data_IF_459183708705
#
_entry.id   IF_459183708705
#
_cell.length_a   1.000
_cell.length_b   1.000
_cell.length_c   1.000
_cell.angle_alpha   90.00
_cell.angle_beta   90.00
_cell.angle_gamma   90.00
#
_symmetry.space_group_name_H-M   'P 1'
#
loop_
_entity.id
_entity.type
_entity.pdbx_description
1 polymer ?
#
# COMPACT_ATOMS: atom_id res chain seq x y z
N UNK A 1 3.48 40.22 -47.63
CA UNK A 1 4.62 39.68 -46.59
C UNK A 1 5.10 40.40 -45.44
N UNK A 2 4.42 39.94 -44.10
CA UNK A 2 4.85 40.17 -42.54
C UNK A 2 5.87 39.43 -42.57
N UNK A 3 7.02 39.96 -41.92
CA UNK A 3 8.11 39.29 -41.44
C UNK A 3 7.67 38.67 -39.87
N UNK A 4 7.78 37.15 -39.69
CA UNK A 4 7.84 36.79 -38.70
C UNK A 4 9.39 36.49 -38.14
N UNK A 5 9.56 37.57 -36.73
CA UNK A 5 10.50 37.69 -35.98
C UNK A 5 10.52 35.85 -35.32
N UNK A 6 11.46 35.84 -35.33
CA UNK A 6 12.03 34.58 -34.80
C UNK A 6 13.07 35.18 -33.53
N UNK A 7 12.15 34.75 -32.45
CA UNK A 7 12.71 34.96 -31.11
C UNK A 7 14.04 34.39 -30.83
N UNK A 8 15.20 34.73 -30.47
CA UNK A 8 16.23 33.79 -29.74
C UNK A 8 15.89 33.06 -29.06
N UNK A 9 16.66 32.13 -28.77
CA UNK A 9 16.48 31.16 -27.55
C UNK A 9 16.96 31.69 -26.46
N UNK A 10 16.31 32.46 -25.16
CA UNK A 10 16.41 32.76 -23.94
C UNK A 10 17.37 31.82 -23.69
N UNK A 11 18.80 32.47 -22.92
CA UNK A 11 19.33 31.13 -22.47
C UNK A 11 18.95 30.88 -21.22
N UNK A 12 18.72 29.52 -21.80
CA UNK A 12 18.24 28.19 -20.51
C UNK A 12 19.33 28.25 -20.07
N UNK A 13 19.75 28.77 -19.05
CA UNK A 13 20.55 28.65 -17.41
C UNK A 13 19.96 27.29 -17.04
N UNK A 14 21.21 26.24 -17.75
CA UNK A 14 21.19 24.66 -16.66
C UNK A 14 21.14 24.83 -15.60
N UNK A 15 20.49 25.23 -14.93
CA UNK A 15 20.31 24.95 -13.04
C UNK A 15 21.14 23.88 -13.03
N UNK A 16 21.89 23.43 -12.99
CA UNK A 16 22.78 22.39 -12.91
C UNK A 16 22.17 21.72 -11.28
N UNK A 17 21.17 20.88 -11.30
CA UNK A 17 20.81 19.69 -10.38
C UNK A 17 20.86 19.32 -9.12
N UNK A 18 19.91 20.86 -8.48
CA UNK A 18 19.77 20.90 -7.44
C UNK A 18 18.58 19.49 -6.43
N UNK A 19 18.58 18.52 -7.54
CA UNK A 19 17.72 17.36 -6.74
C UNK A 19 18.64 16.11 -7.06
N UNK A 20 20.04 16.05 -6.91
CA UNK A 20 20.61 14.71 -7.19
C UNK A 20 20.55 14.42 -5.44
N UNK A 21 20.89 13.10 -5.35
CA UNK A 21 20.50 12.59 -4.34
C UNK A 21 22.30 12.24 -3.25
N UNK A 22 22.34 13.27 -2.25
CA UNK A 22 23.15 13.22 -1.66
C UNK A 22 23.78 12.68 -0.59
N UNK A 23 22.37 12.59 0.08
CA UNK A 23 22.46 11.20 1.05
C UNK A 23 21.32 10.69 1.47
N UNK A 24 21.65 9.48 2.38
CA UNK A 24 20.06 8.44 2.50
C UNK A 24 20.66 7.89 3.97
N UNK A 25 19.59 8.40 4.53
CA UNK A 25 19.87 7.98 6.28
C UNK A 25 18.35 6.73 5.96
N UNK A 26 18.91 5.35 6.71
CA UNK A 26 18.15 4.68 7.50
C UNK A 26 17.93 4.66 8.70
N UNK A 27 16.21 4.57 9.33
CA UNK A 27 15.85 4.09 10.96
C UNK A 27 14.95 3.17 10.40
N UNK A 28 14.86 2.74 12.11
CA UNK A 28 13.91 1.73 12.26
C UNK A 28 12.97 2.38 13.50
N UNK A 29 11.55 1.75 13.34
CA UNK A 29 11.08 1.98 14.73
C UNK A 29 10.16 1.04 14.77
N UNK A 30 9.40 0.85 15.92
CA UNK A 30 8.27 -0.59 16.01
C UNK A 30 6.59 0.14 16.33
N UNK A 31 5.90 -0.86 15.39
CA UNK A 31 4.53 -0.44 14.79
C UNK A 31 3.31 -1.06 15.88
N UNK A 32 3.05 -0.81 16.72
CA UNK A 32 2.23 -1.66 17.67
C UNK A 32 1.19 -1.37 17.52
N UNK A 33 0.18 -2.67 17.58
CA UNK A 33 -1.45 -2.35 16.75
C UNK A 33 -2.29 -2.36 18.12
N UNK A 34 -2.73 -1.01 17.67
CA UNK A 34 -3.76 -0.21 18.80
C UNK A 34 -4.75 -1.26 19.55
N UNK A 35 -5.36 -2.42 19.04
CA UNK A 35 -6.49 -3.53 19.70
C UNK A 35 -6.17 -4.75 19.88
N UNK A 36 -4.65 -4.85 20.12
CA UNK A 36 -4.58 -5.59 21.35
C UNK A 36 -3.56 -6.84 20.24
N UNK A 37 -3.75 -8.06 20.46
CA UNK A 37 -3.70 -8.77 19.22
C UNK A 37 -4.18 -9.32 17.95
N UNK A 38 -3.50 -9.21 16.62
CA UNK A 38 -4.12 -9.04 15.41
C UNK A 38 -3.59 -10.60 14.78
N UNK A 39 -5.06 -11.26 15.07
CA UNK A 39 -4.92 -12.68 14.95
C UNK A 39 -5.38 -12.49 13.60
N UNK A 40 -4.31 -13.75 12.42
CA UNK A 40 -4.98 -13.83 11.17
C UNK A 40 -5.31 -15.41 10.67
N UNK A 41 -5.23 -15.84 9.75
CA UNK A 41 -5.39 -17.44 9.19
C UNK A 41 -4.19 -17.66 9.87
N UNK A 42 -4.05 -19.57 9.53
CA UNK A 42 -3.17 -20.47 10.31
C UNK A 42 -2.40 -19.73 11.29
N UNK A 43 -2.87 -19.38 12.54
CA UNK A 43 -2.64 -19.09 13.37
C UNK A 43 -1.56 -17.79 13.55
N UNK A 44 -1.32 -16.98 13.05
CA UNK A 44 -0.40 -15.84 12.32
C UNK A 44 -0.73 -14.79 13.55
N UNK A 45 -0.04 -14.44 14.56
CA UNK A 45 -0.79 -13.20 15.38
C UNK A 45 0.51 -11.90 15.20
N UNK A 46 -0.13 -10.54 15.33
CA UNK A 46 0.74 -10.24 15.19
C UNK A 46 0.21 -8.75 16.51
N UNK A 47 1.49 -8.71 16.96
CA UNK A 47 1.15 -7.32 18.13
C UNK A 47 2.06 -6.08 17.55
N UNK A 48 3.43 -6.15 17.55
CA UNK A 48 4.06 -5.49 16.81
C UNK A 48 5.42 -5.43 15.97
N UNK A 49 5.80 -4.70 15.14
CA UNK A 49 6.17 -5.13 13.94
C UNK A 49 7.26 -3.51 13.90
N UNK A 50 8.08 -4.50 13.23
CA UNK A 50 9.57 -3.33 12.58
C UNK A 50 9.04 -2.76 11.56
N UNK A 51 8.98 -1.10 11.87
CA UNK A 51 9.02 -0.59 10.38
C UNK A 51 10.09 0.19 9.98
N UNK A 52 10.31 0.28 8.74
CA UNK A 52 11.98 1.28 8.48
C UNK A 52 11.70 2.03 7.64
N UNK A 53 11.99 3.42 7.97
CA UNK A 53 11.83 4.78 7.53
C UNK A 53 13.43 5.32 6.55
N UNK A 54 12.93 5.43 5.15
CA UNK A 54 14.08 6.24 4.91
C UNK A 54 13.88 7.78 4.71
N UNK A 55 15.00 8.72 4.94
CA UNK A 55 15.16 9.83 4.43
C UNK A 55 16.11 10.16 3.43
N UNK A 56 15.91 10.23 2.03
CA UNK A 56 16.46 10.80 1.22
C UNK A 56 16.98 12.26 1.21
N UNK A 57 18.04 13.19 1.03
CA UNK A 57 18.71 14.32 1.24
C UNK A 57 19.06 14.82 -0.15
N UNK A 58 18.17 15.59 -0.80
CA UNK A 58 19.77 16.49 -2.35
C UNK A 58 20.55 17.52 -1.87
N UNK A 59 21.41 17.46 -3.20
CA UNK A 59 22.39 18.22 -2.73
C UNK A 59 21.77 19.69 -2.52
N UNK A 60 20.44 20.23 -2.54
CA UNK A 60 19.62 21.17 -2.09
C UNK A 60 19.50 21.69 -1.07
N UNK A 61 19.26 20.37 -0.19
CA UNK A 61 19.16 20.04 0.95
C UNK A 61 17.83 19.70 1.00
N UNK A 62 16.62 19.28 0.26
CA UNK A 62 15.38 19.06 -0.04
C UNK A 62 15.50 17.22 0.72
N UNK A 63 14.85 17.55 1.55
CA UNK A 63 14.09 16.05 2.50
C UNK A 63 13.39 15.16 2.33
N UNK A 64 12.97 13.93 1.24
CA UNK A 64 11.80 13.11 1.22
C UNK A 64 12.19 11.93 1.96
N UNK A 65 10.87 11.54 2.47
CA UNK A 65 10.79 10.36 3.15
C UNK A 65 9.44 9.28 2.71
N UNK A 66 10.15 8.10 3.24
CA UNK A 66 9.24 7.18 2.77
C UNK A 66 9.52 5.95 3.68
N UNK A 67 8.38 5.09 3.87
CA UNK A 67 8.08 3.96 5.19
C UNK A 67 8.01 2.88 4.81
N UNK A 68 8.36 1.60 5.09
CA UNK A 68 7.68 0.10 4.96
C UNK A 68 7.81 -0.55 5.76
N UNK A 69 6.47 -1.44 6.17
CA UNK A 69 6.24 -2.47 7.15
C UNK A 69 6.18 -3.56 6.49
N UNK A 70 6.87 -4.40 6.62
CA UNK A 70 6.91 -5.64 6.44
C UNK A 70 6.01 -6.46 7.34
N UNK A 71 4.72 -7.01 6.77
CA UNK A 71 3.91 -8.31 8.00
C UNK A 71 4.73 -9.31 9.03
N UNK A 72 6.10 -9.62 8.08
CA UNK A 72 6.78 -10.97 8.49
C UNK A 72 6.72 -11.56 7.59
N UNK A 73 7.79 -12.72 7.58
CA UNK A 73 8.51 -13.78 6.62
C UNK A 73 7.54 -14.80 6.41
N UNK A 74 6.34 -15.03 7.06
CA UNK A 74 5.47 -16.14 7.33
C UNK A 74 4.33 -15.47 6.11
N UNK A 75 4.32 -14.54 6.19
CA UNK A 75 2.98 -13.92 5.09
C UNK A 75 3.69 -13.84 3.47
N UNK A 76 4.89 -13.02 3.69
CA UNK A 76 5.51 -12.30 2.36
C UNK A 76 6.80 -12.67 1.86
N UNK A 77 7.49 -12.21 1.30
CA UNK A 77 8.65 -12.41 1.10
C UNK A 77 9.43 -11.64 1.75
N UNK A 78 9.37 -10.92 3.11
CA UNK A 78 9.78 -9.35 3.36
C UNK A 78 9.50 -9.28 4.58
N UNK A 79 10.36 -9.26 5.69
CA UNK A 79 10.50 -8.82 7.32
C UNK A 79 11.13 -7.44 7.62
N UNK A 80 10.91 -7.37 8.65
CA UNK A 80 11.70 -6.06 9.34
C UNK A 80 13.15 -5.60 9.21
N UNK A 81 13.92 -6.33 9.51
CA UNK A 81 14.93 -6.57 9.72
C UNK A 81 16.01 -6.87 8.16
N UNK A 82 15.22 -7.26 7.14
CA UNK A 82 15.85 -7.47 6.29
C UNK A 82 15.26 -6.45 5.01
N UNK A 83 14.51 -5.39 5.43
CA UNK A 83 14.80 -4.13 4.75
C UNK A 83 16.02 -2.90 4.78
N UNK A 84 16.55 -2.84 5.52
CA UNK A 84 17.65 -1.97 6.17
C UNK A 84 18.62 -2.81 5.75
N UNK A 85 18.66 -4.05 5.64
CA UNK A 85 19.83 -5.11 4.98
C UNK A 85 20.07 -4.60 3.57
N UNK A 86 18.68 -4.52 2.61
CA UNK A 86 18.41 -4.90 1.58
C UNK A 86 19.12 -3.17 0.65
N UNK A 87 18.67 -2.58 1.90
CA UNK A 87 18.80 -0.87 1.19
C UNK A 87 20.19 -0.69 1.53
N UNK A 88 21.16 -1.33 2.18
CA UNK A 88 22.33 -1.07 2.48
C UNK A 88 23.04 -1.73 1.37
N UNK A 89 22.81 -2.80 0.30
CA UNK A 89 23.21 -3.16 -0.62
C UNK A 89 23.36 -2.02 -2.13
N UNK A 90 22.44 -1.57 -2.51
CA UNK A 90 21.77 -0.72 -3.40
C UNK A 90 21.60 0.76 -3.06
N UNK A 91 21.98 1.19 -2.02
CA UNK A 91 21.80 2.51 -1.63
C UNK A 91 22.79 3.22 -2.28
N UNK A 92 24.43 2.80 -2.14
CA UNK A 92 25.66 3.18 -2.58
C UNK A 92 24.68 3.51 -4.31
N UNK A 93 24.67 3.11 -5.43
CA UNK A 93 24.57 3.13 -6.38
C UNK A 93 23.46 4.68 -6.90
N UNK A 94 22.71 4.78 -5.65
CA UNK A 94 21.56 5.85 -5.90
C UNK A 94 22.20 7.18 -6.09
N UNK A 95 23.45 7.38 -4.92
CA UNK A 95 24.14 8.68 -4.74
C UNK A 95 24.40 9.57 -5.77
N UNK A 96 24.41 10.85 -6.44
CA UNK A 96 24.13 11.35 -7.11
C UNK A 96 23.05 11.55 -8.55
N UNK A 97 22.32 10.30 -8.41
CA UNK A 97 21.14 10.14 -9.15
C UNK A 97 19.84 11.49 -9.17
N UNK A 98 19.44 11.36 -9.75
CA UNK A 98 18.54 12.66 -9.27
C UNK A 98 17.28 11.90 -8.86
N UNK A 99 16.58 12.91 -8.38
CA UNK A 99 15.35 12.30 -8.14
C UNK A 99 13.98 12.48 -8.65
N UNK A 100 13.99 13.57 -9.70
CA UNK A 100 13.01 13.70 -10.63
C UNK A 100 13.39 12.36 -11.32
N UNK A 101 14.16 11.95 -11.88
CA UNK A 101 14.17 10.83 -12.65
C UNK A 101 14.05 8.76 -11.93
N UNK A 102 13.09 8.89 -11.55
CA UNK A 102 12.19 7.59 -10.60
C UNK A 102 12.52 7.10 -11.79
N UNK A 103 12.22 6.72 -12.92
CA UNK A 103 12.69 5.44 -13.92
C UNK A 103 13.80 5.13 -13.56
N UNK A 104 15.00 6.10 -13.68
CA UNK A 104 16.67 5.67 -13.44
C UNK A 104 16.71 5.04 -11.80
N UNK A 105 16.09 5.66 -11.11
CA UNK A 105 16.03 5.12 -9.72
C UNK A 105 15.49 3.90 -9.50
N UNK A 106 14.75 3.50 -10.64
CA UNK A 106 13.91 2.43 -9.97
C UNK A 106 15.03 0.92 -10.92
N UNK A 107 15.07 1.39 -12.03
CA UNK A 107 16.30 0.89 -12.84
C UNK A 107 17.66 0.33 -11.86
N UNK A 108 18.24 1.61 -11.62
CA UNK A 108 19.25 1.32 -10.20
C UNK A 108 19.19 0.07 -9.53
N UNK A 109 17.99 0.17 -8.67
CA UNK A 109 17.90 -0.31 -8.21
C UNK A 109 17.47 -2.04 -7.96
N UNK A 110 16.58 -2.10 -8.95
CA UNK A 110 16.34 -3.60 -10.06
C UNK A 110 18.04 -3.98 -10.20
N UNK A 111 18.40 -3.30 -10.78
CA UNK A 111 20.10 -3.98 -11.35
C UNK A 111 21.40 -3.93 -10.18
N UNK A 112 21.23 -3.16 -9.18
CA UNK A 112 22.22 -3.56 -8.24
C UNK A 112 21.79 -4.60 -7.24
N UNK A 113 20.47 -5.14 -6.93
CA UNK A 113 19.34 -6.03 -6.65
C UNK A 113 18.54 -6.91 -6.81
N UNK A 114 18.51 -7.92 -7.59
CA UNK A 114 17.28 -8.87 -7.51
C UNK A 114 16.35 -8.71 -6.37
N UNK A 115 14.81 -8.41 -6.60
CA UNK A 115 13.71 -9.23 -6.04
C UNK A 115 14.05 -7.76 -4.93
N UNK A 116 13.24 -8.36 -3.82
CA UNK A 116 13.51 -7.06 -2.24
C UNK A 116 12.56 -5.87 -2.55
N UNK A 117 11.32 -5.83 -3.24
CA UNK A 117 10.44 -4.82 -3.63
C UNK A 117 10.22 -4.34 -2.36
N UNK A 118 10.17 -4.54 -1.35
CA UNK A 118 9.82 -3.90 0.29
C UNK A 118 11.12 -3.00 0.13
N UNK A 119 12.21 -2.97 0.22
CA UNK A 119 13.24 -2.23 0.58
C UNK A 119 13.48 -1.21 -0.59
N UNK A 120 13.15 -1.86 -1.82
CA UNK A 120 13.14 -0.78 -2.90
C UNK A 120 12.15 0.10 -2.53
N UNK A 121 10.61 0.17 -1.97
CA UNK A 121 9.53 1.35 -2.21
C UNK A 121 9.49 1.96 -1.10
N UNK A 122 10.23 1.75 -0.08
CA UNK A 122 10.75 2.67 0.58
C UNK A 122 11.57 3.53 0.43
N UNK A 123 12.93 3.35 -0.71
CA UNK A 123 13.55 4.19 -1.14
C UNK A 123 12.78 5.18 -2.04
N UNK A 124 11.77 4.71 -3.37
CA UNK A 124 11.01 5.25 -4.34
C UNK A 124 10.22 5.82 -3.48
N UNK A 125 9.37 6.12 -2.74
CA UNK A 125 8.67 6.47 -1.72
C UNK A 125 8.85 7.75 -1.56
N UNK A 126 10.53 7.93 -0.92
CA UNK A 126 11.11 8.76 -0.33
C UNK A 126 11.81 9.87 -1.06
N UNK A 127 12.24 9.40 -2.80
CA UNK A 127 12.17 9.61 -3.72
C UNK A 127 11.22 10.38 -4.53
N UNK A 128 9.92 10.02 -4.78
CA UNK A 128 8.53 10.77 -4.99
C UNK A 128 8.29 12.02 -3.88
N UNK A 129 8.43 11.90 -2.51
CA UNK A 129 8.00 12.27 -1.68
C UNK A 129 9.25 14.16 -1.77
N UNK A 130 10.49 13.66 -2.04
CA UNK A 130 11.59 14.85 -2.85
C UNK A 130 11.38 15.30 -3.73
N UNK A 131 11.19 14.59 -4.96
CA UNK A 131 10.54 15.25 -5.99
C UNK A 131 9.39 16.22 -5.92
N UNK A 132 8.24 15.73 -5.58
CA UNK A 132 7.08 16.98 -5.26
C UNK A 132 7.40 17.75 -4.71
N UNK A 133 9.00 18.05 -3.75
CA UNK A 133 9.41 19.29 -2.63
C UNK A 133 9.89 19.92 -3.83
N UNK A 134 10.58 19.07 -4.26
CA UNK A 134 11.49 19.98 -5.39
C UNK A 134 10.91 20.70 -6.61
N UNK A 135 10.29 20.37 -7.15
CA UNK A 135 8.82 20.51 -8.08
C UNK A 135 7.91 21.13 -7.30
N UNK A 136 7.75 21.37 -6.26
CA UNK A 136 6.85 22.11 -5.52
C UNK A 136 5.33 21.80 -5.93
N UNK A 137 5.30 20.22 -5.68
CA UNK A 137 3.69 19.65 -5.94
C UNK A 137 3.58 18.64 -5.16
N UNK A 138 2.26 18.47 -4.44
CA UNK A 138 1.86 17.28 -4.18
C UNK A 138 2.23 16.07 -4.76
N UNK A 139 2.54 14.96 -4.35
CA UNK A 139 3.00 13.63 -4.83
C UNK A 139 1.38 12.83 -6.24
N UNK A 140 -0.14 13.21 -5.36
CA UNK A 140 -1.03 12.62 -6.23
C UNK A 140 -1.12 13.93 -7.71
N UNK A 141 -0.59 15.11 -7.11
CA UNK A 141 -0.40 16.00 -8.95
C UNK A 141 0.70 15.30 -10.16
N UNK A 142 1.65 14.41 -9.27
CA UNK A 142 2.40 14.11 -10.22
C UNK A 142 2.08 12.63 -10.34
N UNK A 143 1.35 11.83 -9.82
CA UNK A 143 0.78 10.57 -10.09
C UNK A 143 -0.38 10.71 -11.31
N UNK A 144 -1.01 12.00 -11.66
CA UNK A 144 -2.00 12.11 -12.82
C UNK A 144 -3.27 13.02 -12.42
N UNK A 145 -2.78 13.64 -11.19
CA UNK A 145 -3.82 14.91 -10.58
C UNK A 145 -4.58 14.13 -9.39
N UNK A 146 -5.12 15.05 -8.91
CA UNK A 146 -6.65 14.64 -7.86
C UNK A 146 -7.81 14.68 -8.31
N UNK A 147 -8.26 13.44 -8.42
CA UNK A 147 -9.68 12.93 -9.19
C UNK A 147 -10.71 12.96 -8.17
N UNK A 148 -10.41 12.92 -6.70
CA UNK A 148 -11.19 12.81 -5.43
C UNK A 148 -10.90 13.05 -4.17
N UNK A 149 -12.26 13.83 -3.45
CA UNK A 149 -10.88 13.84 -2.01
C UNK A 149 -11.51 13.39 -0.69
N UNK A 150 -12.79 12.08 -1.08
CA UNK A 150 -13.11 11.23 -0.60
C UNK A 150 -12.93 9.65 -0.64
N UNK A 151 -11.91 9.44 0.09
CA UNK A 151 -11.53 8.00 -0.28
C UNK A 151 -12.50 6.87 0.52
N UNK A 152 -12.70 5.75 0.08
CA UNK A 152 -13.54 5.08 0.99
C UNK A 152 -13.10 4.36 1.49
N UNK A 153 -12.85 3.90 3.00
CA UNK A 153 -11.56 3.05 3.46
C UNK A 153 -12.37 1.73 4.30
N UNK A 154 -11.94 0.60 4.40
CA UNK A 154 -11.90 -0.29 4.93
C UNK A 154 -11.36 -0.42 6.22
N UNK A 155 -11.86 -1.29 7.22
CA UNK A 155 -10.87 -1.79 8.30
C UNK A 155 -10.85 -3.26 8.28
N UNK A 156 -10.03 -3.90 8.91
CA UNK A 156 -9.88 -5.50 9.13
C UNK A 156 -10.53 -5.85 10.61
N UNK A 157 -10.90 -6.88 10.25
CA UNK A 157 -11.16 -7.62 11.64
C UNK A 157 -11.15 -9.10 11.52
N UNK A 158 -9.96 -8.72 12.70
CA UNK A 158 -8.95 -9.96 13.26
C UNK A 158 -10.05 -11.15 13.36
N UNK A 159 -9.37 -12.35 13.20
CA UNK A 159 -9.85 -13.59 13.28
C UNK A 159 -10.33 -14.17 15.08
N UNK A 160 -11.39 -14.19 15.64
CA UNK A 160 -12.04 -14.52 16.80
C UNK A 160 -13.49 -15.06 16.61
N UNK A 161 -14.23 -15.33 17.71
CA UNK A 161 -15.10 -15.80 17.90
C UNK A 161 -16.27 -14.81 17.07
N UNK A 162 -17.80 -15.58 16.84
CA UNK A 162 -18.93 -14.80 16.44
C UNK A 162 -19.03 -13.20 16.73
N UNK A 163 -18.87 -13.61 18.15
CA UNK A 163 -19.18 -12.66 19.28
C UNK A 163 -18.98 -11.39 19.44
N UNK A 164 -17.22 -11.83 18.95
CA UNK A 164 -16.53 -11.02 19.25
C UNK A 164 -15.76 -10.06 17.99
N UNK A 165 -16.17 -10.57 16.78
CA UNK A 165 -15.80 -10.43 15.66
C UNK A 165 -17.62 -9.39 15.22
N UNK A 166 -18.81 -9.88 15.87
CA UNK A 166 -19.83 -8.89 15.96
C UNK A 166 -19.75 -7.49 16.28
N UNK A 167 -18.91 -7.40 17.55
CA UNK A 167 -18.85 -6.40 18.56
C UNK A 167 -17.81 -5.74 17.78
N UNK A 168 -16.30 -5.90 17.04
CA UNK A 168 -15.86 -5.71 17.06
C UNK A 168 -16.09 -4.55 15.34
N UNK A 169 -17.16 -5.49 14.44
CA UNK A 169 -17.74 -4.69 13.35
C UNK A 169 -18.71 -3.13 13.70
N UNK A 170 -19.51 -3.85 15.07
CA UNK A 170 -20.52 -2.77 15.46
C UNK A 170 -19.81 -1.10 15.81
N UNK A 171 -18.79 -1.83 16.64
CA UNK A 171 -17.96 -0.58 17.03
C UNK A 171 -17.22 0.29 15.50
N UNK A 172 -16.73 -0.41 15.03
CA UNK A 172 -16.13 0.27 13.54
C UNK A 172 -17.31 1.11 12.77
N UNK A 173 -18.34 -0.02 12.84
CA UNK A 173 -20.02 0.67 11.54
C UNK A 173 -20.41 1.88 12.54
N UNK A 174 -19.87 1.79 14.04
CA UNK A 174 -20.42 3.30 14.63
C UNK A 174 -19.65 4.76 14.92
N UNK A 175 -18.47 4.13 14.15
CA UNK A 175 -17.78 5.13 13.59
C UNK A 175 -17.30 5.81 12.28
N UNK A 176 -18.81 5.05 11.25
CA UNK A 176 -19.17 5.45 10.09
C UNK A 176 -18.82 4.24 9.14
N UNK A 177 -17.66 3.33 9.76
CA UNK A 177 -16.90 2.49 8.54
C UNK A 177 -18.18 1.35 7.97
N UNK A 178 -18.40 1.55 6.18
CA UNK A 178 -19.32 0.52 5.66
C UNK A 178 -18.27 -0.76 4.89
N UNK A 179 -16.81 -0.88 5.10
CA UNK A 179 -16.40 -2.15 4.73
C UNK A 179 -15.16 -2.39 5.45
N UNK A 180 -15.61 -4.28 5.66
CA UNK A 180 -15.10 -4.72 6.79
C UNK A 180 -14.21 -5.85 6.03
N UNK A 181 -13.16 -5.88 6.00
CA UNK A 181 -12.39 -7.18 5.48
C UNK A 181 -12.29 -8.12 6.55
N UNK A 182 -12.94 -9.51 6.55
CA UNK A 182 -12.86 -10.22 7.52
C UNK A 182 -12.08 -11.41 7.75
N UNK A 183 -10.81 -11.31 8.70
CA UNK A 183 -9.60 -12.47 8.55
C UNK A 183 -10.52 -13.78 8.81
N UNK A 184 -10.48 -14.33 7.72
CA UNK A 184 -10.86 -16.07 7.96
C UNK A 184 -10.06 -17.18 7.22
N UNK A 185 -10.04 -18.08 6.66
CA UNK A 185 -8.87 -19.13 6.12
C UNK A 185 -8.40 -20.40 7.59
N UNK A 186 -9.43 -20.67 7.88
CA UNK A 186 -9.09 -21.60 8.91
C UNK A 186 -10.12 -22.73 9.12
N UNK A 187 -11.06 -22.91 9.57
CA UNK A 187 -11.65 -24.05 9.78
C UNK A 187 -13.18 -23.64 8.53
N UNK A 188 -13.68 -24.33 7.25
CA UNK A 188 -14.43 -23.66 6.32
C UNK A 188 -15.96 -23.02 7.07
N UNK A 189 -16.67 -24.10 8.21
CA UNK A 189 -17.69 -23.90 8.67
C UNK A 189 -17.75 -23.08 9.54
N UNK A 190 -16.59 -22.82 10.16
CA UNK A 190 -16.39 -21.60 11.43
C UNK A 190 -16.63 -20.73 10.85
N UNK A 191 -15.59 -20.16 9.61
CA UNK A 191 -15.43 -19.19 9.03
C UNK A 191 -16.58 -18.84 8.38
N UNK A 192 -16.97 -19.25 7.87
CA UNK A 192 -18.96 -19.11 7.25
C UNK A 192 -19.45 -18.50 8.16
N UNK A 193 -19.51 -19.40 9.34
CA UNK A 193 -20.67 -19.13 10.12
C UNK A 193 -20.09 -17.72 11.27
N UNK A 194 -18.54 -17.37 11.23
CA UNK A 194 -18.46 -16.15 11.54
C UNK A 194 -18.99 -14.67 10.30
N UNK A 195 -18.81 -15.13 9.46
CA UNK A 195 -18.92 -14.35 8.19
C UNK A 195 -20.71 -13.92 8.13
N UNK A 196 -21.37 -14.96 8.16
CA UNK A 196 -23.05 -15.35 8.40
C UNK A 196 -23.46 -14.19 9.64
N UNK A 197 -22.83 -14.24 10.62
CA UNK A 197 -22.86 -13.50 11.40
C UNK A 197 -23.11 -12.04 11.32
N UNK A 198 -21.75 -11.88 11.12
CA UNK A 198 -21.54 -10.24 10.42
C UNK A 198 -22.91 -10.01 9.75
N UNK A 199 -22.58 -11.09 8.30
CA UNK A 199 -23.96 -10.21 7.23
C UNK A 199 -25.18 -10.45 7.73
N UNK A 200 -25.86 -10.29 9.15
CA UNK A 200 -27.09 -9.95 10.02
C UNK A 200 -26.55 -8.50 10.14
N UNK A 201 -25.66 -7.95 10.85
CA UNK A 201 -25.62 -6.87 11.20
C UNK A 201 -24.92 -5.58 10.74
N UNK A 202 -24.45 -5.61 9.41
CA UNK A 202 -24.40 -5.04 8.40
C UNK A 202 -25.71 -4.26 7.73
N UNK A 203 -25.76 -2.76 7.31
CA UNK A 203 -26.28 -2.57 6.26
C UNK A 203 -26.41 -2.97 5.04
N UNK A 204 -27.33 -2.71 4.07
CA UNK A 204 -27.92 -2.87 3.04
C UNK A 204 -26.78 -2.44 1.70
N UNK A 205 -25.76 -1.35 2.34
CA UNK A 205 -24.75 -0.44 1.60
C UNK A 205 -23.17 -0.99 2.47
N UNK A 206 -23.21 -2.01 3.13
CA UNK A 206 -22.05 -2.13 3.77
C UNK A 206 -21.08 -3.68 2.66
N UNK A 207 -19.97 -3.95 2.56
CA UNK A 207 -19.62 -4.83 1.99
C UNK A 207 -18.60 -5.05 3.11
N UNK A 208 -18.64 -6.84 3.00
CA UNK A 208 -17.94 -7.81 3.59
C UNK A 208 -16.56 -8.20 2.61
N UNK A 209 -15.49 -8.23 2.89
CA UNK A 209 -14.53 -9.16 2.46
C UNK A 209 -13.94 -10.02 3.17
N UNK A 210 -14.36 -11.54 2.95
CA UNK A 210 -13.99 -12.45 3.54
C UNK A 210 -12.38 -12.89 3.16
N UNK A 211 -11.29 -12.27 3.81
CA UNK A 211 -9.82 -12.99 3.34
C UNK A 211 -9.09 -13.96 4.13
N UNK A 212 -9.29 -14.84 3.12
CA UNK A 212 -8.63 -16.11 3.62
C UNK A 212 -6.50 -16.13 3.52
N UNK A 213 -6.24 -15.27 3.60
CA UNK A 213 -5.02 -14.80 3.58
C UNK A 213 -3.76 -15.71 2.90
N UNK A 214 -4.49 -16.57 1.69
CA UNK A 214 -3.86 -17.68 1.15
C UNK A 214 -4.17 -18.94 2.66
N UNK A 215 -4.81 -18.66 3.68
CA UNK A 215 -5.10 -19.89 4.56
C UNK A 215 -5.78 -21.75 4.42
N UNK A 216 -6.71 -21.53 3.54
CA UNK A 216 -7.02 -22.12 3.05
C UNK A 216 -6.31 -23.36 2.07
N UNK A 217 -6.41 -24.50 2.23
CA UNK A 217 -6.28 -25.56 0.94
C UNK A 217 -7.23 -25.52 -0.07
N UNK A 218 -7.07 -25.85 -1.59
CA UNK A 218 -8.21 -26.13 -2.67
C UNK A 218 -9.81 -26.56 -1.68
N UNK A 219 -9.89 -27.80 -1.76
CA UNK A 219 -10.98 -28.64 -0.83
C UNK A 219 -11.38 -27.12 0.44
N UNK A 220 -10.74 -26.89 0.95
CA UNK A 220 -11.45 -25.85 2.09
C UNK A 220 -11.86 -24.75 1.64
N UNK A 221 -11.36 -24.15 0.63
CA UNK A 221 -11.23 -23.40 -0.06
C UNK A 221 -12.90 -22.82 -0.96
N UNK A 222 -13.12 -24.30 -1.45
CA UNK A 222 -14.46 -24.41 -2.13
C UNK A 222 -15.50 -24.84 -1.51
N UNK A 223 -15.48 -25.44 -0.18
CA UNK A 223 -16.13 -25.70 1.01
C UNK A 223 -16.86 -23.91 1.63
N UNK A 224 -15.69 -23.33 2.03
CA UNK A 224 -15.72 -22.08 2.32
C UNK A 224 -16.96 -21.15 1.47
N UNK A 225 -16.45 -21.12 0.20
CA UNK A 225 -16.99 -20.31 -0.85
C UNK A 225 -18.33 -20.82 -0.84
N UNK A 226 -19.09 -22.03 -0.89
CA UNK A 226 -19.98 -22.73 -0.89
C UNK A 226 -21.09 -22.43 0.14
N UNK A 227 -20.63 -22.39 1.08
CA UNK A 227 -21.02 -22.08 2.23
C UNK A 227 -21.46 -20.39 2.58
N UNK A 228 -20.81 -19.58 1.95
CA UNK A 228 -20.76 -18.27 1.40
C UNK A 228 -21.95 -17.76 0.24
N UNK A 229 -21.99 -18.80 -0.37
CA UNK A 229 -22.43 -18.17 -2.21
C UNK A 229 -23.95 -17.64 -1.68
N UNK A 230 -24.92 -17.71 -0.74
CA UNK A 230 -26.55 -17.35 -0.70
C UNK A 230 -26.32 -15.73 0.12
N UNK A 231 -25.19 -15.75 0.25
CA UNK A 231 -24.39 -14.38 1.43
C UNK A 231 -24.77 -13.09 0.60
N UNK A 232 -25.54 -11.89 0.62
CA UNK A 232 -24.90 -10.70 -0.87
C UNK A 232 -23.92 -10.08 0.16
N UNK A 233 -23.48 -9.48 -0.74
CA UNK A 233 -22.24 -8.59 -0.59
C UNK A 233 -20.93 -8.83 0.34
N UNK A 234 -20.73 -10.52 -0.26
CA UNK A 234 -19.41 -10.58 -0.11
C UNK A 234 -18.66 -11.37 -0.85
N UNK A 235 -17.53 -10.64 -1.10
CA UNK A 235 -16.31 -10.94 -1.30
C UNK A 235 -15.89 -11.88 -0.93
N UNK A 236 -14.91 -12.98 -1.70
CA UNK A 236 -14.12 -13.95 -1.49
C UNK A 236 -12.20 -13.64 -1.85
N UNK A 237 -11.86 -13.33 -0.56
CA UNK A 237 -10.43 -12.77 -1.07
C UNK A 237 -9.22 -13.72 -0.84
N UNK A 238 -8.23 -13.66 -2.00
CA UNK A 238 -7.69 -14.84 -1.75
C UNK A 238 -7.34 -16.34 -1.25
N UNK A 239 -8.43 -16.84 -1.61
CA UNK A 239 -8.59 -18.20 -0.75
C UNK A 239 -7.46 -18.83 -0.88
N UNK A 240 -6.80 -19.26 -1.26
CA UNK A 240 -5.84 -20.09 -1.89
C UNK A 240 -4.15 -19.58 -1.99
N UNK A 241 -3.27 -20.18 -2.32
CA UNK A 241 -1.61 -19.93 -2.32
C UNK A 241 -1.08 -19.41 -3.82
N UNK A 242 -1.74 -20.12 -4.25
CA UNK A 242 -1.85 -19.60 -6.17
C UNK A 242 -2.82 -19.67 -6.88
N UNK A 243 -2.09 -18.94 -7.76
CA UNK A 243 -3.31 -18.10 -9.17
C UNK A 243 -4.18 -19.66 -8.89
N UNK A 244 -3.16 -20.62 -10.10
CA UNK A 244 -4.30 -21.63 -10.22
C UNK A 244 -5.35 -21.90 -9.57
N UNK A 245 -4.95 -22.34 -8.41
CA UNK A 245 -5.50 -23.04 -7.30
C UNK A 245 -6.70 -21.91 -6.97
N UNK A 246 -6.59 -20.81 -6.75
CA UNK A 246 -7.76 -19.62 -6.69
C UNK A 246 -8.66 -19.56 -8.22
N UNK A 247 -8.49 -19.95 -9.51
CA UNK A 247 -9.60 -20.14 -10.41
C UNK A 247 -9.83 -21.58 -10.64
N UNK A 248 -9.38 -22.37 -9.74
CA UNK A 248 -10.14 -23.80 -9.82
C UNK A 248 -11.56 -22.83 -8.87
N UNK A 249 -11.15 -22.54 -7.63
CA UNK A 249 -12.21 -22.26 -6.72
C UNK A 249 -13.35 -21.20 -7.37
N UNK A 250 -12.79 -20.08 -8.59
CA UNK A 250 -13.66 -19.60 -9.04
C UNK A 250 -14.55 -20.11 -10.14
N UNK A 251 -14.28 -21.26 -10.68
CA UNK A 251 -15.22 -22.04 -11.56
C UNK A 251 -16.19 -22.72 -10.76
N UNK A 252 -16.37 -22.28 -9.01
CA UNK A 252 -16.78 -23.39 -8.29
C UNK A 252 -18.16 -21.96 -7.41
N UNK A 253 -17.91 -21.11 -7.31
CA UNK A 253 -18.49 -20.30 -6.86
C UNK A 253 -19.31 -19.26 -7.90
N UNK A 254 -20.18 -18.31 -7.29
CA UNK A 254 -20.47 -17.09 -8.30
C UNK A 254 -19.92 -15.06 -7.51
N UNK A 255 -19.52 -16.31 -6.09
CA UNK A 255 -19.05 -14.42 -5.09
C UNK A 255 -17.98 -13.69 -6.40
N UNK A 256 -18.32 -12.78 -5.88
CA UNK A 256 -17.07 -11.49 -6.47
C UNK A 256 -15.51 -12.10 -5.30
N UNK A 257 -14.61 -11.95 -6.59
CA UNK A 257 -13.21 -12.18 -5.89
C UNK A 257 -12.29 -11.60 -5.79
N UNK A 258 -11.54 -11.25 -5.25
CA UNK A 258 -10.29 -10.36 -4.71
C UNK A 258 -9.17 -11.28 -4.99
N UNK A 259 -7.97 -10.79 -5.49
CA UNK A 259 -7.05 -11.28 -5.59
C UNK A 259 -5.85 -10.63 -5.18
N UNK A 260 -4.80 -10.69 -3.95
CA UNK A 260 -4.28 -9.99 -2.79
C UNK A 260 -2.69 -10.61 -3.29
N UNK A 261 -2.48 -11.72 -2.56
CA UNK A 261 -1.14 -11.99 -2.24
C UNK A 261 -0.33 -12.78 -3.63
N UNK A 262 -1.05 -12.76 -5.10
CA UNK A 262 -0.36 -13.61 -6.23
C UNK A 262 -0.72 -12.41 -7.02
N UNK A 263 -0.96 -10.92 -7.09
CA UNK A 263 -1.03 -9.87 -7.71
C UNK A 263 0.40 -9.35 -7.49
N UNK A 264 1.61 -9.74 -7.60
CA UNK A 264 2.92 -9.33 -7.86
C UNK A 264 3.62 -8.58 -8.22
N UNK A 265 2.81 -8.89 -9.84
CA UNK A 265 3.57 -7.92 -10.79
C UNK A 265 2.33 -7.72 -11.82
N UNK A 266 2.86 -6.88 -13.34
CA UNK A 266 1.70 -6.73 -13.97
C UNK A 266 1.45 -7.86 -14.66
N UNK A 267 2.36 -8.79 -15.49
CA UNK A 267 2.09 -10.28 -15.93
C UNK A 267 1.00 -11.33 -15.21
N UNK A 268 1.02 -11.46 -13.58
CA UNK A 268 -0.02 -11.92 -12.99
C UNK A 268 -0.91 -11.72 -12.98
N UNK A 269 -1.64 -9.95 -13.20
CA UNK A 269 -2.17 -9.39 -13.37
C UNK A 269 -3.32 -9.69 -14.37
N UNK A 270 -2.58 -9.27 -15.53
CA UNK A 270 -2.52 -9.85 -17.03
C UNK A 270 -3.19 -11.06 -17.24
N UNK A 271 -2.58 -12.29 -16.70
CA UNK A 271 -3.00 -13.58 -16.53
C UNK A 271 -4.44 -13.93 -15.66
N UNK A 272 -4.70 -13.00 -14.72
CA UNK A 272 -5.71 -13.34 -13.79
C UNK A 272 -6.91 -12.51 -14.78
N UNK A 273 -6.68 -11.39 -14.80
CA UNK A 273 -7.48 -10.66 -16.10
C UNK A 273 -8.28 -11.75 -16.67
N UNK A 274 -7.51 -11.92 -17.44
CA UNK A 274 -7.80 -13.01 -18.96
C UNK A 274 -8.58 -14.39 -18.52
N UNK A 275 -8.06 -14.40 -17.47
CA UNK A 275 -8.86 -15.80 -16.84
C UNK A 275 -9.98 -15.50 -16.08
N UNK A 276 -10.26 -14.50 -16.04
CA UNK A 276 -11.76 -13.45 -15.28
C UNK A 276 -11.46 -14.46 -13.81
N UNK A 277 -10.53 -14.25 -13.45
CA UNK A 277 -10.47 -14.68 -11.99
C UNK A 277 -10.81 -13.81 -10.76
N UNK A 278 -10.76 -12.43 -11.02
CA UNK A 278 -11.33 -11.58 -10.02
C UNK A 278 -12.41 -10.76 -10.50
N UNK A 279 -12.84 -9.59 -9.77
CA UNK A 279 -13.47 -8.26 -10.09
C UNK A 279 -12.74 -7.49 -9.13
N UNK A 280 -11.60 -7.83 -8.40
CA UNK A 280 -11.01 -6.59 -7.50
C UNK A 280 -9.61 -7.29 -7.11
N UNK A 281 -8.52 -6.40 -7.04
CA UNK A 281 -7.68 -6.49 -6.74
C UNK A 281 -7.04 -5.78 -5.83
N UNK A 282 -6.23 -6.46 -4.33
CA UNK A 282 -4.87 -5.15 -3.44
C UNK A 282 -4.25 -5.09 -4.38
N UNK A 283 -3.92 -4.00 -4.55
CA UNK A 283 -2.56 -3.45 -4.94
C UNK A 283 -2.05 -2.91 -3.80
N UNK A 284 -0.49 -3.45 -3.74
CA UNK A 284 0.03 -3.46 -2.40
C UNK A 284 1.69 -2.40 -2.71
N UNK A 285 1.86 -1.31 -2.33
CA UNK A 285 2.47 -0.61 -2.96
C UNK A 285 4.02 -0.77 -2.83
N UNK A 286 4.28 -1.98 -1.28
CA UNK A 286 5.14 -2.37 -1.11
C UNK A 286 5.97 -3.53 -2.30
N UNK A 287 4.60 -4.13 -2.19
CA UNK A 287 4.68 -5.15 -2.88
C UNK A 287 5.12 -5.00 -3.95
N UNK A 288 4.75 -4.55 -4.57
CA UNK A 288 5.29 -3.97 -6.47
C UNK A 288 6.47 -3.68 -6.31
N UNK A 289 7.12 -2.94 -5.32
CA UNK A 289 7.94 -2.17 -5.09
C UNK A 289 8.18 -0.48 -5.39
N UNK A 290 7.44 0.43 -4.76
CA UNK A 290 6.88 1.16 -4.55
C UNK A 290 6.02 2.18 -5.15
N UNK A 291 5.82 3.39 -5.30
CA UNK A 291 4.72 4.54 -6.07
C UNK A 291 5.17 3.88 -7.55
N UNK A 292 6.26 4.19 -7.86
CA UNK A 292 6.58 3.90 -9.55
C UNK A 292 5.63 3.31 -9.98
N UNK A 293 5.64 2.03 -9.55
CA UNK A 293 5.36 0.22 -9.78
C UNK A 293 4.10 0.19 -9.79
N UNK A 294 3.22 0.91 -8.45
CA UNK A 294 2.33 1.04 -8.21
C UNK A 294 1.62 2.07 -9.34
N UNK A 295 1.93 2.94 -9.51
CA UNK A 295 1.10 3.93 -10.54
C UNK A 295 0.83 3.18 -12.08
N UNK A 296 1.65 2.50 -12.12
CA UNK A 296 1.91 1.71 -13.66
C UNK A 296 1.09 0.62 -13.56
N UNK A 297 0.78 0.00 -11.90
CA UNK A 297 -0.45 -1.41 -12.08
C UNK A 297 -1.37 -0.49 -12.01
N UNK A 298 -1.99 0.39 -10.86
CA UNK A 298 -2.94 0.91 -11.25
C UNK A 298 -3.58 1.38 -12.67
N UNK A 299 -2.66 2.34 -13.34
CA UNK A 299 -2.84 2.79 -14.52
C UNK A 299 -3.45 1.45 -15.92
N UNK A 300 -2.60 -0.05 -15.22
CA UNK A 300 -3.13 -1.21 -16.08
C UNK A 300 -4.85 -1.77 -15.36
N UNK A 301 -4.93 -1.15 -14.15
CA UNK A 301 -6.14 -1.66 -13.68
C UNK A 301 -7.35 -1.05 -14.07
N UNK A 302 -7.20 0.29 -14.59
CA UNK A 302 -7.65 1.90 -15.15
C UNK A 302 -8.34 1.19 -16.30
N UNK A 303 -7.06 0.63 -17.10
CA UNK A 303 -7.77 0.14 -18.81
C UNK A 303 -8.13 -0.36 -18.86
N UNK A 304 -7.73 -1.67 -17.84
CA UNK A 304 -9.02 -3.17 -17.93
C UNK A 304 -10.26 -3.25 -17.17
N UNK A 305 -10.60 -2.09 -16.23
CA UNK A 305 -11.64 -1.54 -15.76
C UNK A 305 -11.72 -2.39 -14.47
N UNK A 306 -10.35 -3.02 -13.98
CA UNK A 306 -10.43 -3.71 -13.21
C UNK A 306 -10.26 -2.64 -11.35
N UNK A 307 -11.35 -3.43 -10.28
CA UNK A 307 -11.16 -2.30 -9.00
C UNK A 307 -9.92 -2.47 -8.68
N UNK A 308 -9.28 -1.91 -7.84
CA UNK A 308 -8.40 -1.41 -6.60
C UNK A 308 -8.78 -1.54 -5.35
N UNK A 309 -8.20 -1.91 -4.05
CA UNK A 309 -7.78 -1.68 -3.06
C UNK A 309 -6.83 -1.28 -3.02
N UNK A 310 -6.45 -0.02 -2.83
CA UNK A 310 -5.14 0.88 -2.46
C UNK A 310 -4.55 0.74 -0.90
N UNK A 311 -3.12 -0.27 -1.04
CA UNK A 311 -3.12 -0.37 0.61
C UNK A 311 -1.34 -0.70 0.37
N UNK A 312 -1.03 -0.79 1.64
CA UNK A 312 0.18 -2.12 2.24
C UNK A 312 -0.40 -3.35 2.90
N UNK A 313 0.85 -3.79 2.91
CA UNK A 313 0.88 -4.94 3.91
C UNK A 313 0.49 -4.75 5.64
N UNK A 314 1.42 -3.28 5.99
CA UNK A 314 1.55 -2.65 7.39
C UNK A 314 1.87 -1.25 7.10
N UNK A 315 1.64 -0.31 8.01
CA UNK A 315 2.18 1.23 8.04
C UNK A 315 1.85 1.73 8.70
N UNK A 316 2.87 2.95 9.18
CA UNK A 316 2.51 3.61 9.84
C UNK A 316 1.95 5.44 9.07
N UNK A 317 2.52 6.68 9.44
CA UNK A 317 1.57 7.71 8.85
C UNK A 317 2.66 8.30 7.28
N UNK A 318 3.67 7.72 7.50
CA UNK A 318 3.89 7.91 5.66
C UNK A 318 3.56 6.86 4.73
N UNK A 319 3.38 5.63 4.87
CA UNK A 319 2.75 4.75 4.27
C UNK A 319 1.42 4.93 3.80
N UNK A 320 1.07 5.34 5.17
CA UNK A 320 -1.07 5.71 5.04
C UNK A 320 -0.47 6.94 4.19
N UNK A 321 0.19 8.06 4.00
CA UNK A 321 0.17 9.35 3.11
C UNK A 321 0.54 8.43 1.66
N UNK A 322 1.42 7.68 1.31
CA UNK A 322 1.87 7.25 -0.11
C UNK A 322 0.41 6.66 -0.79
N UNK A 323 -0.21 5.88 0.76
CA UNK A 323 -1.69 4.95 0.04
C UNK A 323 -2.72 6.08 -0.31
N UNK A 324 -2.77 7.26 0.30
CA UNK A 324 -4.25 8.18 0.29
C UNK A 324 -3.37 9.11 -1.03
N UNK A 325 -2.20 9.55 -1.56
CA UNK A 325 -2.05 9.87 -2.71
C UNK A 325 -2.00 9.16 -4.07
N UNK A 326 -2.05 7.72 -3.83
CA UNK A 326 -2.11 6.89 -5.29
C UNK A 326 -3.72 6.68 -5.72
N UNK A 327 -4.36 6.69 -3.99
CA UNK A 327 -5.86 6.53 -4.24
C UNK A 327 -6.54 7.70 -4.97
N UNK A 328 -6.37 8.81 -4.11
CA UNK A 328 -6.84 10.31 -4.70
C UNK A 328 -6.56 10.49 -6.05
N UNK A 329 -6.06 10.14 -6.94
CA UNK A 329 -5.28 9.93 -8.15
C UNK A 329 -5.96 8.82 -8.77
N UNK A 330 -6.71 7.89 -8.44
CA UNK A 330 -7.02 6.85 -8.83
C UNK A 330 -8.31 7.29 -9.26
N UNK A 331 -9.19 6.68 -10.53
CA UNK A 331 -10.37 6.47 -11.01
C UNK A 331 -11.32 6.28 -9.61
N UNK A 332 -12.38 7.16 -9.23
CA UNK A 332 -13.61 6.90 -8.44
C UNK A 332 -14.40 5.77 -8.16
N UNK A 333 -14.84 5.09 -9.46
CA UNK A 333 -15.06 4.08 -9.85
C UNK A 333 -14.54 3.57 -9.93
N UNK A 334 -13.32 3.08 -10.00
CA UNK A 334 -12.57 1.92 -9.63
C UNK A 334 -11.88 1.54 -8.51
N UNK A 335 -11.46 2.85 -7.97
CA UNK A 335 -11.27 2.88 -6.07
C UNK A 335 -12.35 2.00 -5.40
N UNK A 336 -11.65 0.47 -5.30
CA UNK A 336 -12.49 0.05 -3.96
C UNK A 336 -13.00 0.11 -2.91
N UNK A 337 -11.44 0.40 -2.48
CA UNK A 337 -10.68 1.19 -1.04
C UNK A 337 -9.82 1.54 -0.92
N UNK A 338 -9.36 2.06 0.45
CA UNK A 338 -8.06 1.92 0.72
C UNK A 338 -7.43 1.88 2.37
N UNK A 339 -6.52 1.60 2.37
CA UNK A 339 -6.29 1.34 3.86
C UNK A 339 -5.73 2.39 4.99
N UNK A 340 -5.99 2.70 6.07
CA UNK A 340 -4.98 4.10 6.77
C UNK A 340 -4.85 3.23 7.91
N UNK A 341 -3.47 2.47 7.88
CA UNK A 341 -2.89 1.36 8.73
C UNK A 341 -2.49 2.35 9.74
N UNK A 342 -2.42 3.75 9.39
CA UNK A 342 -1.61 4.25 10.74
C UNK A 342 -3.09 4.49 12.01
N UNK A 343 -3.95 4.31 11.53
CA UNK A 343 -5.51 4.51 12.35
C UNK A 343 -5.55 3.21 13.64
N UNK A 344 -4.19 1.76 12.99
CA UNK A 344 -4.30 1.05 13.63
C UNK A 344 -3.07 0.52 14.55
N UNK A 345 -2.43 1.80 14.66
CA UNK A 345 -1.06 1.73 15.87
C UNK A 345 -1.45 2.89 16.84
N UNK A 346 0.15 2.84 17.32
CA UNK A 346 0.01 3.57 18.45
C UNK A 346 1.06 4.78 18.24
N UNK A 347 2.09 3.95 17.16
CA UNK A 347 2.95 5.29 17.20
C UNK A 347 3.02 6.05 15.79
N UNK A 348 3.03 7.39 15.65
CA UNK A 348 3.42 7.66 14.92
C UNK A 348 4.70 9.46 14.82
N UNK A 349 4.72 9.01 13.65
CA UNK A 349 6.27 9.79 13.13
C UNK A 349 5.67 11.27 12.26
N UNK A 350 4.49 11.40 12.03
CA UNK A 350 4.12 12.53 11.48
C UNK A 350 2.88 13.27 12.03
N UNK A 351 2.50 13.06 13.19
CA UNK A 351 1.57 13.97 13.85
C UNK A 351 0.50 13.32 13.42
N UNK A 352 0.51 11.75 13.46
CA UNK A 352 -1.56 10.83 13.05
C UNK A 352 -1.41 11.31 11.66
N UNK A 353 -1.01 11.76 11.01
CA UNK A 353 -1.35 12.36 9.97
C UNK A 353 -1.24 11.48 8.25
N UNK A 354 -2.16 11.27 7.44
CA UNK A 354 -3.46 11.54 7.27
C UNK A 354 -4.57 10.40 8.08
N UNK A 355 -5.41 10.90 8.31
CA UNK A 355 -6.45 10.59 9.46
C UNK A 355 -7.67 10.39 9.10
N UNK A 356 -8.09 9.34 9.19
CA UNK A 356 -9.67 8.79 8.51
C UNK A 356 -10.64 9.68 9.57
N UNK A 357 -12.17 9.75 8.97
CA UNK A 357 -12.80 10.53 9.09
C UNK A 357 -14.16 10.10 8.75
N UNK A 358 -15.18 9.19 10.07
CA UNK A 358 -16.16 8.43 9.73
C UNK A 358 -16.08 7.31 8.60
N UNK A 359 -15.21 6.90 8.39
CA UNK A 359 -14.88 5.55 7.24
C UNK A 359 -14.19 6.11 6.18
N UNK A 360 -13.93 7.39 5.99
CA UNK A 360 -13.61 7.95 4.79
C UNK A 360 -11.94 8.69 5.33
N UNK A 361 -11.59 8.49 4.18
CA UNK A 361 -9.92 9.09 3.96
C UNK A 361 -9.75 10.59 3.25
N UNK A 362 -8.43 10.82 3.11
CA UNK A 362 -8.20 11.97 2.40
C UNK A 362 -6.56 12.32 2.41
N UNK A 363 -6.03 12.98 1.51
CA UNK A 363 -4.48 13.62 1.83
C UNK A 363 -4.47 14.37 2.43
N UNK A 364 -3.36 14.16 3.50
CA UNK A 364 -3.18 15.14 4.90
C UNK A 364 -3.36 16.48 4.79
N UNK A 365 -2.53 16.87 3.18
CA UNK A 365 -2.77 18.17 2.91
C UNK A 365 -2.61 18.51 1.12
N UNK A 366 -4.01 19.26 0.87
CA UNK A 366 -4.19 18.55 -0.24
C UNK A 366 -3.36 19.86 -1.34
N UNK A 367 -2.38 20.70 -0.62
CA UNK A 367 -1.46 22.01 -0.90
C UNK A 367 -0.01 21.90 -0.56
N UNK A 368 -0.05 20.91 0.09
CA UNK A 368 1.73 20.61 0.69
C UNK A 368 2.29 19.64 -0.84
N UNK A 369 3.77 20.30 -0.99
CA UNK A 369 4.33 19.60 -1.99
C UNK A 369 4.65 18.31 -1.31
N UNK A 370 5.16 17.26 -2.08
CA UNK A 370 5.81 15.81 -1.57
C UNK A 370 4.48 15.16 -1.33
N UNK A 371 4.64 14.12 0.06
CA UNK A 371 3.18 13.49 0.53
C UNK A 371 2.50 14.41 1.68
N UNK A 372 2.72 15.65 1.71
CA UNK A 372 2.06 16.93 2.71
C UNK A 372 2.30 16.35 3.94
N UNK A 373 3.60 16.24 4.78
CA UNK A 373 4.07 15.87 5.88
C UNK A 373 5.42 15.98 6.44
N UNK A 374 4.98 16.22 7.39
CA UNK A 374 6.32 17.17 8.78
C UNK A 374 6.85 15.51 9.39
N UNK A 375 7.98 14.96 9.23
CA UNK A 375 8.09 14.25 9.77
C UNK A 375 9.26 14.46 11.27
N UNK A 376 8.92 13.81 11.86
CA UNK A 376 9.38 14.19 13.70
C UNK A 376 10.52 13.09 13.85
N UNK A 377 12.14 13.73 13.27
CA UNK A 377 13.20 12.64 13.25
C UNK A 377 13.19 12.58 14.80
N UNK A 378 13.01 13.27 15.66
CA UNK A 378 13.06 12.81 17.68
C UNK A 378 13.04 11.42 17.37
N UNK A 379 11.38 11.33 17.05
CA UNK A 379 10.43 10.02 17.36
C UNK A 379 11.42 8.95 16.49
N UNK A 380 12.20 8.91 15.68
CA UNK A 380 12.56 7.71 14.88
C UNK A 380 14.15 7.41 15.17
N UNK A 381 14.63 8.67 16.28
CA UNK A 381 15.76 8.33 17.06
C UNK A 381 17.42 8.34 16.18
N UNK A 382 18.41 8.11 16.53
CA UNK A 382 19.60 7.84 15.71
C UNK A 382 19.36 6.87 14.46
N UNK A 383 19.77 6.71 12.92
CA UNK A 383 19.80 6.02 11.97
C UNK A 383 20.84 4.73 12.37
N UNK A 384 19.89 3.70 12.15
CA UNK A 384 20.90 2.51 11.81
C UNK A 384 22.01 2.86 11.16
N UNK A 385 22.39 3.29 9.50
CA UNK A 385 23.19 3.26 8.97
C UNK A 385 23.11 5.00 7.93
N UNK A 386 24.06 5.68 7.33
CA UNK A 386 24.04 6.65 6.88
C UNK A 386 24.72 6.53 5.34
N UNK A 387 24.25 6.53 4.05
CA UNK A 387 25.35 6.41 3.06
C UNK A 387 24.95 7.61 2.29
N UNK A 388 25.95 8.58 2.14
CA UNK A 388 26.40 9.99 1.59
C UNK A 388 27.81 10.20 0.31
N UNK A 389 27.47 10.81 -0.11
CA UNK A 389 28.41 11.21 -1.18
C UNK A 389 30.33 11.37 -0.50
N UNK A 390 31.37 11.13 -0.88
CA UNK A 390 32.25 11.44 -0.10
C UNK A 390 32.57 13.36 -0.16
N UNK A 391 32.64 13.41 1.27
CA UNK A 391 33.09 14.78 1.41
C UNK A 391 33.90 15.62 0.64
N UNK A 392 33.95 16.35 -0.32
CA UNK A 392 35.10 17.34 -1.20
C UNK A 392 35.55 17.86 -0.45
#
# INVERSE_FOLDING_TARGET
MREIDFFAPSNICYIHSVSKIQRIKVFSYNLTYAHGDYVMSAGRTIRTLLSTVVQVTTESGIEGFGEVCPLGPNYLPGYGTGAPSAIAEFAPSLIGVDVENLGLINHTMDAALSGHGYAKSVVDIACWDAYGKVVNQPVYTLLGGRRHDDLPLYVAVPLDSNEEMVKHVMARKAEGTKRFQLKVGAEPHDDASRVAAIAKVIDANDVIVADANCGWRLQDAVIAARLLEDLDRVYLEQPCRTLEECLIVRERTTLPMVLDEVITDPQVLIRAYNAKAMEAINLKISRVGGLTKAKFMRDLCESLGVRMTIEDTWGGDLTTAAVSHLSASTDPELLFAASYMNDWVLEHVAGYSPRSHHGRGSVSDVAAPGLGLEVELETLGAPLFTVAAPLR
#
